data_IF_296249214636
#
_entry.id   IF_296249214636
#
_cell.length_a   1.000
_cell.length_b   1.000
_cell.length_c   1.000
_cell.angle_alpha   90.00
_cell.angle_beta   90.00
_cell.angle_gamma   90.00
#
_symmetry.space_group_name_H-M   'P 1'
#
loop_
_entity.id
_entity.type
_entity.pdbx_description
1 polymer ?
#
# COMPACT_ATOMS: atom_id res chain seq x y z
N UNK A 1 16.50 -16.45 10.39
CA UNK A 1 15.48 -15.99 9.74
C UNK A 1 15.73 -14.43 10.23
N UNK A 2 15.54 -13.27 9.06
CA UNK A 2 15.10 -11.91 9.80
C UNK A 2 14.14 -11.38 10.38
N UNK A 3 14.12 -10.96 11.44
CA UNK A 3 12.84 -10.13 12.05
C UNK A 3 12.37 -9.23 11.22
N UNK A 4 11.09 -9.23 10.82
CA UNK A 4 10.30 -8.39 10.36
C UNK A 4 9.28 -7.46 10.74
N UNK A 5 9.53 -8.09 11.85
CA UNK A 5 8.02 -7.13 13.27
C UNK A 5 8.74 -5.77 12.93
N UNK A 6 7.46 -4.88 12.28
CA UNK A 6 8.04 -3.23 13.16
C UNK A 6 9.11 -2.94 12.37
N UNK A 7 9.77 -3.26 11.11
CA UNK A 7 10.68 -2.96 10.77
C UNK A 7 10.52 -1.60 10.03
N UNK A 8 11.63 -1.08 9.95
CA UNK A 8 11.69 0.58 8.88
C UNK A 8 11.98 -0.58 7.64
N UNK A 9 11.21 0.58 6.45
CA UNK A 9 11.91 0.33 4.99
C UNK A 9 13.60 0.64 5.02
N UNK A 10 13.76 1.63 5.56
CA UNK A 10 15.27 1.88 5.74
C UNK A 10 16.27 0.46 6.60
N UNK A 11 15.83 -0.10 7.39
CA UNK A 11 16.69 -1.19 8.16
C UNK A 11 16.76 -2.13 7.04
N UNK A 12 15.53 -2.23 6.51
CA UNK A 12 15.04 -3.63 5.45
C UNK A 12 16.22 -3.49 4.04
N UNK A 13 16.23 -1.85 3.84
CA UNK A 13 17.38 -1.77 2.46
C UNK A 13 18.61 -2.24 2.88
N UNK A 14 19.02 -1.49 4.67
CA UNK A 14 20.36 -1.87 4.86
C UNK A 14 20.66 -3.26 5.12
N UNK A 15 19.91 -4.18 5.24
CA UNK A 15 19.64 -5.45 5.36
C UNK A 15 20.15 -6.07 4.30
N UNK A 16 19.17 -5.78 3.14
CA UNK A 16 19.68 -6.29 1.56
C UNK A 16 21.31 -5.75 1.38
N UNK A 17 21.56 -4.22 1.52
CA UNK A 17 22.65 -3.75 1.01
C UNK A 17 24.04 -4.25 1.55
N UNK A 18 23.88 -4.52 3.12
CA UNK A 18 25.00 -5.07 3.52
C UNK A 18 25.02 -6.83 4.01
N UNK A 19 23.79 -7.47 2.98
CA UNK A 19 23.76 -9.04 2.72
C UNK A 19 23.73 -9.46 4.13
N UNK A 20 22.96 -9.49 4.75
CA UNK A 20 22.09 -9.35 6.14
C UNK A 20 21.29 -10.33 5.64
N UNK A 21 20.25 -10.44 4.69
CA UNK A 21 19.51 -11.29 3.94
C UNK A 21 19.62 -10.85 2.43
N UNK A 22 18.80 -11.39 2.03
CA UNK A 22 18.32 -11.74 0.83
C UNK A 22 16.55 -10.96 0.24
N UNK A 23 16.52 -10.92 -0.61
CA UNK A 23 14.96 -10.74 -0.81
C UNK A 23 14.27 -11.64 -0.95
N UNK A 24 14.43 -12.69 -1.13
CA UNK A 24 13.72 -14.08 -1.37
C UNK A 24 13.79 -13.87 0.26
N UNK A 25 14.19 -14.36 1.26
CA UNK A 25 14.37 -14.62 2.56
C UNK A 25 13.52 -13.57 3.07
N UNK A 26 13.03 -12.60 2.85
CA UNK A 26 12.37 -10.98 3.10
C UNK A 26 11.17 -11.42 2.75
N UNK A 27 11.01 -12.17 1.57
CA UNK A 27 9.60 -12.69 0.76
C UNK A 27 9.05 -13.26 1.84
N UNK A 28 9.63 -14.34 1.77
CA UNK A 28 9.51 -15.94 2.88
C UNK A 28 9.67 -15.20 4.28
N UNK A 29 9.80 -14.73 5.07
CA UNK A 29 9.22 -14.17 6.00
C UNK A 29 7.99 -13.07 6.67
N UNK A 30 7.91 -12.71 5.69
CA UNK A 30 6.59 -11.86 5.84
C UNK A 30 5.69 -13.04 4.87
N UNK A 31 5.87 -13.86 4.29
CA UNK A 31 5.05 -14.94 3.83
C UNK A 31 4.93 -15.91 4.71
N UNK A 32 5.94 -16.33 5.39
CA UNK A 32 5.66 -17.16 6.92
C UNK A 32 4.29 -16.56 8.05
N UNK A 33 4.95 -14.97 8.08
CA UNK A 33 3.90 -14.35 9.45
C UNK A 33 2.75 -14.35 8.77
N UNK A 34 2.53 -13.76 7.34
CA UNK A 34 0.72 -13.85 6.84
C UNK A 34 0.47 -15.26 6.99
N UNK A 35 1.02 -16.38 7.13
CA UNK A 35 0.62 -17.75 6.93
C UNK A 35 0.09 -17.98 8.35
N UNK A 36 1.04 -17.65 9.28
CA UNK A 36 0.91 -17.69 10.99
C UNK A 36 -0.32 -16.92 11.75
N UNK A 37 -1.07 -15.90 10.88
CA UNK A 37 -1.66 -15.04 11.81
C UNK A 37 -2.76 -14.69 10.85
N UNK A 38 -3.11 -14.59 9.69
CA UNK A 38 -4.02 -14.03 8.75
C UNK A 38 -5.06 -15.67 8.19
N UNK A 39 -4.14 -16.61 7.93
CA UNK A 39 -4.96 -17.63 7.35
C UNK A 39 -6.31 -18.23 8.28
N UNK A 40 -7.41 -18.36 7.88
CA UNK A 40 -8.28 -19.04 8.44
C UNK A 40 -7.84 -20.34 9.23
N UNK A 41 -8.76 -20.52 10.53
CA UNK A 41 -7.94 -21.65 11.49
C UNK A 41 -7.15 -21.33 11.96
N UNK A 42 -6.25 -20.23 12.12
CA UNK A 42 -4.84 -19.53 12.77
C UNK A 42 -5.12 -18.80 14.08
N UNK A 43 -4.71 -18.83 15.36
CA UNK A 43 -5.14 -17.68 16.61
C UNK A 43 -5.83 -16.94 16.26
N UNK A 44 -5.76 -15.99 15.20
CA UNK A 44 -6.03 -14.79 15.23
C UNK A 44 -6.64 -14.44 13.80
N UNK A 45 -6.60 -15.24 13.01
CA UNK A 45 -7.77 -15.34 11.94
C UNK A 45 -7.98 -13.88 11.22
N UNK A 46 -6.61 -13.23 10.84
CA UNK A 46 -6.72 -11.78 11.00
C UNK A 46 -7.56 -11.54 9.09
N UNK A 47 -7.61 -12.27 7.98
CA UNK A 47 -8.28 -12.42 6.80
C UNK A 47 -8.18 -10.99 6.16
N UNK A 48 -6.58 -10.05 6.28
CA UNK A 48 -5.77 -8.78 6.02
C UNK A 48 -5.63 -9.11 4.33
N UNK A 49 -4.99 -10.13 4.16
CA UNK A 49 -4.68 -10.29 2.50
C UNK A 49 -4.94 -11.72 2.00
N UNK A 50 -6.10 -11.40 1.04
CA UNK A 50 -6.80 -12.28 0.68
C UNK A 50 -6.46 -12.76 -0.80
N UNK A 51 -5.65 -12.35 -1.10
CA UNK A 51 -4.98 -12.93 -2.59
C UNK A 51 -3.97 -13.01 -2.46
N UNK A 52 -2.84 -13.81 -2.77
CA UNK A 52 -1.70 -14.04 -2.78
C UNK A 52 -0.90 -14.04 -4.33
N UNK A 53 0.23 -13.45 -4.01
CA UNK A 53 1.24 -13.15 -5.21
C UNK A 53 1.75 -14.19 -5.78
N UNK A 54 1.48 -15.40 -6.60
CA UNK A 54 2.14 -16.51 -6.93
C UNK A 54 4.05 -16.09 -7.17
N UNK A 55 3.90 -14.73 -8.12
CA UNK A 55 5.09 -14.39 -8.58
C UNK A 55 6.17 -13.70 -7.53
N UNK A 56 5.46 -13.72 -5.95
CA UNK A 56 6.18 -12.58 -5.15
C UNK A 56 7.69 -13.14 -4.91
N UNK A 57 8.09 -14.67 -4.97
CA UNK A 57 9.30 -15.18 -4.80
C UNK A 57 10.27 -15.04 -6.17
N UNK A 58 10.18 -15.29 -7.19
CA UNK A 58 10.71 -15.25 -8.53
C UNK A 58 10.60 -13.78 -9.13
N UNK A 59 10.34 -12.64 -8.53
CA UNK A 59 10.16 -10.98 -7.94
C UNK A 59 11.29 -10.97 -6.77
N UNK A 60 11.26 -11.53 -6.17
CA UNK A 60 12.86 -11.24 -4.90
C UNK A 60 13.57 -12.13 -5.55
N UNK A 61 13.98 -13.30 -6.03
CA UNK A 61 14.98 -13.67 -6.54
C UNK A 61 15.54 -12.83 -7.87
N UNK A 62 14.54 -11.82 -8.38
CA UNK A 62 14.70 -11.24 -10.13
C UNK A 62 15.62 -9.73 -9.08
N UNK A 63 15.37 -9.35 -8.33
CA UNK A 63 16.09 -8.66 -6.87
C UNK A 63 17.20 -8.88 -6.48
N UNK A 64 17.04 -10.15 -5.91
CA UNK A 64 18.52 -10.64 -5.53
C UNK A 64 19.49 -10.40 -6.61
N UNK A 65 19.17 -11.29 -7.77
CA UNK A 65 20.07 -11.08 -8.60
C UNK A 65 20.36 -9.90 -9.43
N UNK A 66 19.50 -8.73 -9.71
CA UNK A 66 20.15 -7.38 -9.64
C UNK A 66 21.25 -6.79 -8.74
N UNK A 67 21.07 -7.09 -7.72
CA UNK A 67 21.94 -6.54 -6.07
C UNK A 67 23.23 -7.46 -6.48
N UNK A 68 23.37 -8.52 -7.13
CA UNK A 68 24.41 -9.55 -7.06
C UNK A 68 25.21 -9.21 -8.04
N UNK A 69 24.77 -7.86 -8.86
CA UNK A 69 25.85 -7.32 -10.07
C UNK A 69 25.64 -6.08 -10.07
N UNK A 70 25.07 -5.51 -9.13
CA UNK A 70 25.14 -3.95 -8.37
C UNK A 70 24.35 -3.13 -8.88
N UNK A 71 23.41 -3.73 -9.91
CA UNK A 71 22.20 -3.04 -10.65
C UNK A 71 20.94 -2.77 -9.74
N UNK A 72 20.47 -2.36 -8.21
CA UNK A 72 19.35 -2.24 -7.74
C UNK A 72 18.54 -1.31 -8.52
N UNK A 73 17.45 -1.56 -8.81
CA UNK A 73 16.25 -0.31 -9.76
C UNK A 73 15.95 0.35 -8.63
N UNK A 74 16.20 1.05 -7.18
CA UNK A 74 16.23 2.05 -6.46
C UNK A 74 16.04 1.81 -5.15
N UNK A 75 15.73 2.65 -3.84
CA UNK A 75 15.51 2.47 -2.61
C UNK A 75 14.80 1.39 -2.30
N UNK A 76 13.34 0.78 -2.90
CA UNK A 76 12.60 0.06 -2.42
C UNK A 76 12.73 -1.52 -3.07
N UNK A 77 13.72 -1.24 -3.93
CA UNK A 77 14.06 -2.74 -4.91
C UNK A 77 14.23 -4.06 -3.84
N UNK A 78 13.39 -4.93 -4.01
CA UNK A 78 13.40 -5.90 -3.00
C UNK A 78 12.37 -6.25 -1.59
N UNK A 79 12.08 -4.28 -1.26
CA UNK A 79 11.25 -4.08 -0.16
C UNK A 79 9.92 -4.42 -0.54
N UNK A 80 9.32 -5.57 0.33
CA UNK A 80 7.78 -6.21 0.18
C UNK A 80 6.27 -5.22 0.83
N UNK A 81 5.66 -5.06 -0.04
CA UNK A 81 4.34 -4.63 -0.06
C UNK A 81 2.91 -5.44 -0.34
N UNK A 82 1.54 -4.66 0.52
CA UNK A 82 0.57 -5.28 0.04
C UNK A 82 -0.39 -4.40 -0.83
N UNK A 83 -1.01 -4.47 -1.81
CA UNK A 83 -2.04 -3.32 -2.31
C UNK A 83 -3.48 -3.77 -1.84
N UNK A 84 -4.53 -2.45 -1.94
CA UNK A 84 -5.98 -3.15 -1.12
C UNK A 84 -6.73 -3.81 -2.54
N UNK A 85 -7.38 -4.07 -1.92
CA UNK A 85 -8.74 -5.23 -3.88
C UNK A 85 -8.64 -3.98 -4.97
N UNK A 86 -8.94 -3.42 -5.04
CA UNK A 86 -9.45 -2.03 -5.61
C UNK A 86 -8.09 -1.45 -6.36
N UNK A 87 -6.92 -2.12 -6.12
CA UNK A 87 -6.14 -1.75 -7.24
C UNK A 87 -5.51 -2.86 -8.42
N UNK A 88 -5.45 -2.23 -9.73
CA UNK A 88 -5.44 -3.38 -10.22
C UNK A 88 -3.68 -3.55 -10.43
N UNK A 89 -3.26 -5.27 -10.34
CA UNK A 89 -1.57 -6.03 -10.53
C UNK A 89 -2.19 -6.48 -11.05
N UNK A 90 -1.33 -6.44 -12.19
CA UNK A 90 -1.49 -7.47 -13.10
C UNK A 90 -1.16 -9.21 -12.89
N UNK A 91 -1.86 -10.06 -13.61
CA UNK A 91 -1.78 -11.34 -13.18
C UNK A 91 -2.75 -11.70 -12.19
N UNK A 92 -3.23 -10.39 -11.34
CA UNK A 92 -3.75 -11.11 -9.90
C UNK A 92 -5.29 -10.56 -10.27
N UNK A 93 -6.16 -11.50 -9.38
CA UNK A 93 -8.12 -10.79 -9.65
C UNK A 93 -7.74 -9.54 -8.89
N UNK A 94 -9.00 -9.08 -9.45
CA UNK A 94 -9.23 -7.73 -8.73
C UNK A 94 -10.53 -7.10 -8.60
N UNK A 95 -11.24 -8.23 -7.38
CA UNK A 95 -12.64 -7.97 -7.78
C UNK A 95 -13.19 -6.77 -6.71
N UNK A 96 -12.51 -5.68 -6.31
CA UNK A 96 -13.36 -4.92 -5.37
C UNK A 96 -13.73 -5.27 -4.18
N UNK A 97 -13.33 -6.20 -3.31
CA UNK A 97 -14.18 -7.02 -2.72
C UNK A 97 -15.64 -7.46 -3.32
N UNK A 98 -16.24 -7.30 -4.32
CA UNK A 98 -17.69 -7.28 -4.48
C UNK A 98 -17.65 -9.19 -5.28
N UNK A 99 -18.31 -9.93 -4.87
CA UNK A 99 -18.82 -11.20 -5.42
C UNK A 99 -19.01 -11.05 -7.32
N UNK A 100 -19.26 -10.01 -7.57
CA UNK A 100 -19.74 -9.89 -9.47
C UNK A 100 -18.33 -10.03 -10.36
N UNK A 101 -17.23 -9.67 -9.33
CA UNK A 101 -15.75 -9.79 -9.87
C UNK A 101 -14.99 -10.66 -9.80
N UNK A 102 -15.42 -11.57 -8.77
CA UNK A 102 -13.91 -12.30 -8.01
C UNK A 102 -12.85 -12.97 -9.30
N UNK A 103 -13.78 -13.47 -10.39
CA UNK A 103 -12.48 -13.92 -11.35
C UNK A 103 -12.09 -13.12 -12.31
N UNK A 104 -12.16 -11.71 -12.06
CA UNK A 104 -11.59 -10.46 -13.08
C UNK A 104 -10.17 -10.62 -12.41
N UNK A 105 -9.02 -11.40 -13.82
CA UNK A 105 -7.96 -10.83 -13.55
C UNK A 105 -7.29 -9.63 -14.12
N UNK A 106 -6.77 -8.85 -13.63
CA UNK A 106 -6.37 -7.30 -14.19
C UNK A 106 -5.02 -7.89 -15.08
N UNK A 107 -5.06 -7.27 -16.34
CA UNK A 107 -4.48 -7.27 -17.64
C UNK A 107 -3.45 -6.61 -17.58
N UNK A 108 -3.73 -5.48 -16.51
CA UNK A 108 -1.97 -4.08 -16.59
C UNK A 108 -2.01 -4.09 -14.98
N UNK A 109 -0.97 -3.13 -14.63
CA UNK A 109 -1.07 -2.70 -13.04
C UNK A 109 -1.34 -1.18 -13.02
N UNK A 110 -2.48 -1.18 -11.83
CA UNK A 110 -2.57 0.42 -11.65
C UNK A 110 -1.10 1.06 -11.74
N UNK A 111 -1.47 2.43 -12.15
CA UNK A 111 -0.12 3.62 -12.17
C UNK A 111 0.36 3.22 -10.93
N UNK A 112 0.15 3.66 -9.39
CA UNK A 112 0.90 3.57 -8.36
C UNK A 112 1.44 2.00 -7.99
N UNK A 113 1.27 0.80 -8.86
CA UNK A 113 1.83 -0.35 -8.85
C UNK A 113 3.07 -0.27 -10.00
N UNK A 114 2.75 0.10 -11.18
CA UNK A 114 3.94 0.35 -11.96
C UNK A 114 4.81 0.45 -11.25
N UNK A 115 4.38 2.12 -10.59
CA UNK A 115 6.01 2.81 -9.37
C UNK A 115 6.88 1.56 -8.97
N UNK A 116 5.86 1.12 -8.34
CA UNK A 116 6.54 0.35 -7.08
C UNK A 116 7.01 -0.58 -7.71
N UNK A 117 7.05 -1.35 -8.90
CA UNK A 117 7.62 -2.43 -9.56
C UNK A 117 8.29 -1.66 -10.37
N UNK A 118 8.68 -0.96 -10.84
CA UNK A 118 9.57 0.07 -11.81
C UNK A 118 10.74 0.70 -10.64
N UNK A 119 10.45 0.57 -9.33
CA UNK A 119 11.33 0.75 -8.08
C UNK A 119 11.80 -0.57 -7.73
N UNK A 120 11.34 -1.83 -7.98
CA UNK A 120 11.72 -2.88 -7.45
C UNK A 120 11.25 -3.42 -6.30
N UNK A 121 10.06 -2.86 -6.13
CA UNK A 121 9.40 -3.09 -4.80
C UNK A 121 8.62 -4.47 -5.24
N UNK A 122 8.14 -5.28 -4.07
CA UNK A 122 8.03 -6.81 -4.58
C UNK A 122 6.41 -6.92 -3.49
N UNK A 123 5.00 -7.29 -4.68
CA UNK A 123 3.71 -7.12 -4.10
C UNK A 123 3.58 -8.68 -4.02
N UNK A 124 3.08 -8.82 -2.41
CA UNK A 124 2.88 -10.09 -1.60
C UNK A 124 1.23 -10.58 -2.19
N UNK A 125 0.33 -9.68 -2.16
CA UNK A 125 -0.88 -9.79 -2.41
C UNK A 125 -1.62 -8.73 -2.80
N UNK A 126 -2.90 -8.59 -2.52
CA UNK A 126 -4.57 -8.15 -2.48
C UNK A 126 -5.12 -7.73 -0.81
N UNK A 127 -5.04 -6.91 -0.58
CA UNK A 127 -5.79 -6.35 0.89
C UNK A 127 -7.55 -6.58 0.82
N UNK A 128 -7.92 -7.26 1.64
CA UNK A 128 -9.80 -7.46 2.29
C UNK A 128 -10.09 -5.79 2.04
N UNK A 129 -11.43 -5.20 1.11
CA UNK A 129 -12.41 -4.50 1.72
C UNK A 129 -13.58 -5.05 1.28
N UNK A 130 -14.22 -4.20 1.91
CA UNK A 130 -15.97 -4.33 1.70
C UNK A 130 -16.19 -4.06 -0.05
N UNK A 131 -17.39 -4.64 -0.68
CA UNK A 131 -17.99 -4.24 -1.85
C UNK A 131 -17.74 -3.24 -2.44
N UNK A 132 -16.52 -2.76 -3.63
CA UNK A 132 -16.82 -1.87 -4.39
C UNK A 132 -15.86 -0.51 -3.26
N UNK A 133 -15.76 -0.38 -1.94
CA UNK A 133 -15.24 0.38 -1.53
C UNK A 133 -16.45 0.78 -1.14
N UNK A 134 -17.85 0.31 -0.80
CA UNK A 134 -18.62 1.13 -0.21
C UNK A 134 -19.31 0.75 1.55
N UNK A 135 -18.95 1.44 2.27
CA UNK A 135 -18.40 1.18 3.25
C UNK A 135 -17.43 0.74 3.99
N UNK A 136 -17.28 0.18 5.59
CA UNK A 136 -15.89 0.06 5.96
C UNK A 136 -15.97 -1.98 6.26
N UNK A 137 -16.88 -2.27 7.11
CA UNK A 137 -16.58 -4.03 8.04
C UNK A 137 -17.62 -4.49 7.47
N UNK A 138 -18.92 -4.52 6.44
CA UNK A 138 -19.37 -5.12 5.35
C UNK A 138 -18.35 -6.22 4.79
N UNK A 139 -19.17 -7.34 4.76
CA UNK A 139 -18.62 -8.78 4.36
C UNK A 139 -18.76 -8.92 2.62
N UNK A 140 -17.15 -8.71 2.46
CA UNK A 140 -17.34 -8.62 0.80
C UNK A 140 -16.89 -10.79 0.20
N UNK A 141 -16.42 -10.53 -0.54
CA UNK A 141 -16.65 -12.08 -1.26
C UNK A 141 -15.08 -12.79 -0.64
N UNK A 142 -14.37 -11.98 0.19
CA UNK A 142 -13.37 -12.35 1.46
C UNK A 142 -13.84 -12.23 2.62
N UNK A 143 -15.12 -12.08 2.64
CA UNK A 143 -15.59 -11.85 4.54
C UNK A 143 -14.96 -10.01 4.59
N UNK A 144 -14.63 -10.13 6.05
CA UNK A 144 -13.70 -8.77 6.35
C UNK A 144 -12.59 -9.30 6.67
N UNK A 145 -11.52 -8.24 6.90
CA UNK A 145 -10.45 -7.96 7.92
C UNK A 145 -10.84 -8.11 9.35
N UNK A 146 -10.18 -8.74 10.24
CA UNK A 146 -9.98 -8.32 11.48
C UNK A 146 -9.52 -7.34 12.24
N UNK A 147 -9.20 -6.60 13.81
CA UNK A 147 -7.84 -6.32 14.36
C UNK A 147 -7.08 -6.98 14.71
N UNK A 148 -5.59 -6.13 14.38
CA UNK A 148 -4.25 -6.90 14.78
C UNK A 148 -4.19 -7.11 16.39
N UNK A 149 -4.91 -5.99 17.01
CA UNK A 149 -4.50 -5.63 18.32
C UNK A 149 -5.75 -6.40 19.41
N UNK A 150 -7.12 -6.45 18.79
CA UNK A 150 -7.94 -7.04 19.79
C UNK A 150 -9.50 -7.66 19.21
N UNK A 151 -9.73 -8.94 19.31
CA UNK A 151 -10.76 -9.53 18.23
C UNK A 151 -12.00 -8.94 18.64
N UNK A 152 -11.91 -8.03 20.04
CA UNK A 152 -12.90 -7.73 20.07
C UNK A 152 -13.86 -6.11 19.56
N UNK A 153 -13.09 -5.43 18.78
CA UNK A 153 -12.89 -4.57 18.22
C UNK A 153 -12.55 -4.59 16.60
N UNK A 154 -13.52 -3.81 15.95
CA UNK A 154 -13.54 -3.61 14.67
C UNK A 154 -12.16 -3.24 14.18
N UNK A 155 -11.51 -3.63 12.85
CA UNK A 155 -10.11 -2.84 12.43
C UNK A 155 -10.23 -1.45 12.24
N UNK A 156 -11.66 -1.35 11.60
CA UNK A 156 -12.29 0.11 11.11
C UNK A 156 -13.85 0.05 11.63
N UNK A 157 -13.94 1.73 11.71
CA UNK A 157 -15.30 2.03 11.90
C UNK A 157 -16.26 1.04 10.66
N UNK A 158 -17.53 0.72 11.43
CA UNK A 158 -18.49 -0.19 10.49
C UNK A 158 -18.98 0.48 8.89
N UNK A 159 -19.38 1.48 9.25
CA UNK A 159 -19.77 2.46 8.15
C UNK A 159 -18.79 3.34 6.77
N UNK A 160 -17.24 3.42 7.66
CA UNK A 160 -16.37 4.26 7.27
C UNK A 160 -15.21 4.20 7.20
N UNK A 161 -14.76 2.98 6.15
CA UNK A 161 -13.36 2.22 6.52
C UNK A 161 -13.25 1.39 5.47
N UNK A 162 -13.33 1.97 3.92
CA UNK A 162 -13.00 0.71 2.89
C UNK A 162 -11.68 0.06 3.30
N UNK A 163 -10.51 0.38 3.46
CA UNK A 163 -8.86 -0.28 3.49
C UNK A 163 -9.04 -0.75 4.81
N UNK A 164 -9.95 -1.88 4.97
CA UNK A 164 -9.63 -2.43 6.17
C UNK A 164 -8.63 -3.53 6.15
N UNK A 165 -8.45 -4.50 5.22
CA UNK A 165 -7.35 -5.13 5.15
C UNK A 165 -6.51 -4.60 5.07
N UNK A 166 -5.93 -3.40 4.56
CA UNK A 166 -4.76 -2.46 4.01
C UNK A 166 -4.30 -2.16 5.50
N UNK A 167 -5.09 -1.84 6.57
CA UNK A 167 -4.85 -1.31 8.00
C UNK A 167 -4.67 -2.34 8.46
N UNK A 168 -5.58 -3.23 8.49
CA UNK A 168 -4.62 -4.68 9.07
C UNK A 168 -3.17 -5.10 9.08
N UNK A 169 -2.95 -5.27 8.01
CA UNK A 169 -1.95 -6.02 7.38
C UNK A 169 -0.71 -5.40 7.47
N UNK A 170 -0.94 -3.59 6.81
CA UNK A 170 0.31 -2.83 7.69
C UNK A 170 0.71 -2.67 8.97
N UNK A 171 -0.31 -3.08 9.70
CA UNK A 171 0.03 -2.79 11.19
C UNK A 171 0.13 -4.36 11.79
N UNK A 172 -0.03 -5.54 11.21
CA UNK A 172 0.38 -6.57 11.48
C UNK A 172 1.69 -6.78 11.29
N UNK A 173 2.74 -6.12 10.46
CA UNK A 173 3.54 -6.03 10.22
C UNK A 173 3.91 -7.56 8.31
N UNK A 174 2.61 -7.87 7.59
CA UNK A 174 2.29 -8.56 6.98
C UNK A 174 3.19 -8.29 5.50
N UNK A 175 3.50 -6.84 5.66
CA UNK A 175 4.77 -6.12 4.34
C UNK A 175 5.18 -5.16 5.32
N UNK A 176 6.42 -4.24 4.40
CA UNK A 176 7.04 -3.34 4.64
C UNK A 176 5.94 -2.48 5.15
N UNK A 177 5.14 -2.05 4.14
CA UNK A 177 4.13 -1.18 3.75
C UNK A 177 2.76 -1.28 2.48
N UNK A 178 1.88 -0.60 2.73
CA UNK A 178 0.76 -1.27 2.15
C UNK A 178 0.13 0.16 1.21
N UNK A 179 -0.97 -0.04 0.01
CA UNK A 179 -1.54 0.86 -0.26
C UNK A 179 -2.76 0.81 0.05
N UNK A 180 -3.54 1.36 0.05
CA UNK A 180 -4.98 1.96 0.65
C UNK A 180 -5.65 2.86 -0.31
N UNK A 181 -6.67 3.25 -0.13
CA UNK A 181 -7.48 4.16 -1.12
C UNK A 181 -8.60 5.43 -0.43
N UNK A 182 -8.95 6.33 -0.71
CA UNK A 182 -9.70 7.08 0.18
C UNK A 182 -10.71 7.87 -1.16
N UNK A 183 -12.12 7.92 -0.46
CA UNK A 183 -13.09 8.52 -0.93
C UNK A 183 -13.73 9.70 -0.04
N UNK A 184 -14.32 8.98 0.94
CA UNK A 184 -14.40 10.19 2.59
C UNK A 184 -13.45 10.09 3.12
N UNK A 185 -12.99 8.96 3.70
CA UNK A 185 -12.46 8.06 5.11
C UNK A 185 -11.94 7.03 4.88
N UNK A 186 -11.44 6.30 4.01
CA UNK A 186 -11.62 4.99 3.74
C UNK A 186 -9.59 4.65 3.39
N UNK A 187 -9.07 5.90 3.52
CA UNK A 187 -7.43 6.04 3.81
C UNK A 187 -7.42 6.10 5.45
N UNK A 188 -7.86 7.38 6.01
CA UNK A 188 -7.64 7.84 7.30
C UNK A 188 -7.93 7.12 8.34
N UNK A 189 -9.35 6.58 8.14
CA UNK A 189 -10.43 5.76 9.71
C UNK A 189 -9.55 4.62 9.46
N UNK A 190 -9.39 3.59 8.69
CA UNK A 190 -8.55 2.59 9.35
C UNK A 190 -7.02 2.84 9.45
N UNK A 191 -6.41 3.68 8.98
CA UNK A 191 -5.00 4.29 9.60
C UNK A 191 -5.14 4.79 10.86
N UNK A 192 -5.50 5.61 10.97
CA UNK A 192 -6.32 6.18 12.64
C UNK A 192 -6.57 5.02 13.74
N UNK A 193 -7.34 4.23 12.93
CA UNK A 193 -7.66 2.90 13.98
C UNK A 193 -6.50 2.03 14.49
N UNK A 194 -5.49 1.34 13.57
CA UNK A 194 -4.69 1.06 13.38
C UNK A 194 -3.34 1.08 13.44
N UNK A 195 -3.10 2.87 14.40
CA UNK A 195 -2.07 3.48 14.26
C UNK A 195 -0.77 3.84 13.73
N UNK A 196 -1.41 3.94 12.40
CA UNK A 196 -0.71 4.00 10.98
C UNK A 196 -0.30 5.85 10.83
N UNK A 197 0.60 6.17 10.25
CA UNK A 197 0.84 7.08 9.34
C UNK A 197 -0.26 7.02 7.75
N UNK A 198 -0.38 7.82 7.32
CA UNK A 198 -1.12 8.06 6.08
C UNK A 198 -1.73 9.10 5.86
N UNK A 199 -1.29 9.48 4.42
CA UNK A 199 -1.06 10.46 3.72
C UNK A 199 -2.18 10.62 2.43
N UNK A 200 -3.84 11.23 2.82
CA UNK A 200 -4.40 11.36 1.69
C UNK A 200 -4.26 12.84 1.21
N UNK A 201 -3.53 12.86 -0.22
CA UNK A 201 -3.16 13.58 -1.05
C UNK A 201 -4.79 14.34 -1.74
N UNK A 202 -3.98 16.32 -2.37
CA UNK A 202 -4.95 16.48 -2.82
C UNK A 202 -5.33 15.53 -4.04
N UNK A 203 -6.39 15.91 -4.64
CA UNK A 203 -6.89 14.78 -6.17
C UNK A 203 -5.94 15.55 -7.35
N UNK A 204 -5.07 14.84 -8.12
CA UNK A 204 -4.51 14.62 -9.07
C UNK A 204 -2.86 14.47 -8.88
N UNK A 205 -2.56 14.58 -7.37
CA UNK A 205 -1.38 14.43 -6.95
C UNK A 205 -0.51 13.17 -7.53
N UNK A 206 -1.52 11.45 -6.95
CA UNK A 206 -1.05 10.42 -7.36
C UNK A 206 -2.21 10.44 -8.26
N UNK A 207 -1.90 9.78 -9.26
CA UNK A 207 -2.69 9.42 -10.29
C UNK A 207 -3.62 7.78 -9.96
N UNK A 208 -4.79 7.66 -10.12
CA UNK A 208 -5.76 6.82 -9.82
C UNK A 208 -6.07 6.27 -11.34
N UNK A 209 -5.21 6.13 -11.93
CA UNK A 209 -4.94 5.21 -13.31
C UNK A 209 -5.29 3.38 -12.69
N UNK A 210 -6.02 3.11 -12.76
CA UNK A 210 -5.93 1.48 -12.88
C UNK A 210 -6.71 1.12 -11.13
N UNK A 211 -7.23 1.60 -10.47
CA UNK A 211 -8.29 2.06 -9.64
C UNK A 211 -9.52 1.61 -9.77
N UNK A 212 -10.51 0.46 -9.01
CA UNK A 212 -11.62 0.54 -9.61
C UNK A 212 -12.10 1.59 -8.47
N UNK A 213 -13.08 2.50 -8.99
CA UNK A 213 -13.53 3.82 -8.49
C UNK A 213 -14.59 3.24 -7.09
N UNK A 214 -14.85 3.90 -6.39
CA UNK A 214 -16.06 4.31 -5.38
C UNK A 214 -16.76 5.57 -6.39
N UNK A 215 -15.89 7.10 -6.47
CA UNK A 215 -16.36 7.98 -6.59
C UNK A 215 -15.13 9.20 -7.24
N UNK A 216 -15.19 8.49 -8.62
CA UNK A 216 -13.93 9.87 -9.26
C UNK A 216 -13.89 10.60 -9.21
N UNK A 217 -14.40 11.17 -8.76
CA UNK A 217 -14.35 12.67 -8.53
C UNK A 217 -13.84 12.95 -6.83
N UNK A 218 -13.53 11.90 -5.93
CA UNK A 218 -13.23 12.54 -4.55
C UNK A 218 -12.05 11.20 -4.36
N UNK A 219 -12.00 10.17 -5.12
CA UNK A 219 -11.10 8.85 -4.67
C UNK A 219 -9.57 9.36 -5.07
N UNK A 220 -8.79 9.01 -4.44
CA UNK A 220 -7.50 9.18 -4.20
C UNK A 220 -6.56 8.01 -3.21
N UNK A 221 -5.36 7.73 -4.05
CA UNK A 221 -4.23 6.96 -3.65
C UNK A 221 -3.93 7.38 -2.46
N UNK A 222 -3.56 6.21 -1.38
CA UNK A 222 -3.68 6.46 0.14
C UNK A 222 -2.44 6.10 -0.03
N UNK A 223 -0.94 5.96 0.79
CA UNK A 223 -0.17 4.60 0.83
C UNK A 223 -0.19 5.02 2.68
N UNK A 224 -0.05 3.67 3.34
CA UNK A 224 -0.35 3.18 4.59
C UNK A 224 1.47 3.04 5.07
N UNK A 225 2.17 3.06 6.14
CA UNK A 225 3.42 2.87 6.67
C UNK A 225 2.97 3.02 8.37
N UNK A 226 4.52 2.15 8.91
CA UNK A 226 4.38 2.25 10.45
C UNK A 226 5.46 3.88 10.94
N UNK A 227 6.08 4.49 10.15
CA UNK A 227 6.53 5.62 10.32
C UNK A 227 6.38 6.68 8.92
N UNK A 228 6.56 7.69 9.43
CA UNK A 228 6.46 9.14 8.94
C UNK A 228 7.94 9.00 7.63
N UNK A 229 8.63 8.32 8.10
CA UNK A 229 10.28 7.96 7.53
C UNK A 229 9.78 6.99 6.20
N UNK A 230 9.14 6.06 6.82
CA UNK A 230 8.89 5.26 5.14
C UNK A 230 8.05 5.50 4.61
N UNK A 231 6.96 6.41 4.92
CA UNK A 231 5.78 6.92 4.23
C UNK A 231 6.61 8.26 2.90
N UNK A 232 7.41 8.84 3.41
CA UNK A 232 7.71 9.69 2.64
C UNK A 232 8.36 9.19 1.68
N UNK A 233 9.40 7.90 1.86
CA UNK A 233 9.93 7.28 1.04
C UNK A 233 9.01 6.73 0.29
N UNK A 234 8.05 5.95 0.98
CA UNK A 234 6.84 5.65 -0.31
C UNK A 234 6.43 6.84 -1.85
N UNK A 235 6.18 8.04 -1.01
CA UNK A 235 5.33 9.26 -1.62
C UNK A 235 6.82 9.61 -3.06
N UNK A 236 7.77 9.41 -2.27
CA UNK A 236 8.94 9.70 -3.42
C UNK A 236 9.16 9.12 -4.75
N UNK A 237 8.65 7.64 -4.95
CA UNK A 237 8.29 6.53 -5.57
C UNK A 237 6.83 7.30 -6.70
N UNK A 238 5.65 7.39 -5.76
CA UNK A 238 4.55 7.09 -6.28
C UNK A 238 4.02 8.48 -6.56
N UNK A 239 4.70 9.31 -6.27
CA UNK A 239 4.19 10.87 -6.66
C UNK A 239 5.03 10.98 -7.75
N UNK A 240 4.46 10.92 -8.92
CA UNK A 240 5.06 11.01 -10.44
C UNK A 240 4.34 11.60 -11.94
N UNK A 241 5.02 11.86 -12.39
CA UNK A 241 3.92 12.10 -14.14
C UNK A 241 3.58 10.65 -14.36
N UNK A 242 2.26 10.91 -14.84
CA UNK A 242 1.29 9.74 -15.55
C UNK A 242 1.01 10.49 -16.90
N UNK A 243 1.30 9.59 -18.06
CA UNK A 243 1.36 10.29 -19.23
C UNK A 243 -0.03 9.73 -19.44
N UNK A 244 -0.65 8.75 -19.21
CA UNK A 244 -1.96 7.74 -19.51
C UNK A 244 -3.19 8.55 -18.21
N UNK A 245 -3.84 9.33 -19.05
CA UNK A 245 -4.62 10.20 -17.90
C UNK A 245 -5.86 9.12 -17.92
N UNK A 246 -6.18 8.16 -18.63
CA UNK A 246 -7.30 7.53 -18.88
C UNK A 246 -7.93 6.72 -17.64
N UNK A 247 -9.16 6.99 -17.15
CA UNK A 247 -9.44 6.49 -16.16
C UNK A 247 -9.30 7.31 -14.41
N UNK A 248 -8.71 8.58 -14.63
CA UNK A 248 -8.48 9.59 -14.00
C UNK A 248 -9.18 10.65 -14.15
N UNK A 249 -10.39 11.14 -13.63
CA UNK A 249 -11.23 12.06 -14.23
C UNK A 249 -10.68 13.35 -13.76
N UNK A 250 -9.79 13.91 -13.01
CA UNK A 250 -9.29 14.81 -12.46
C UNK A 250 -8.12 15.24 -13.58
N UNK A 251 -7.59 14.17 -13.95
CA UNK A 251 -6.58 14.24 -14.89
C UNK A 251 -7.11 14.72 -16.49
N UNK A 252 -8.11 14.19 -17.00
CA UNK A 252 -8.74 13.76 -18.48
C UNK A 252 -9.24 15.25 -18.32
N UNK A 253 -10.11 15.90 -16.98
CA UNK A 253 -11.41 16.62 -17.25
C UNK A 253 -10.89 18.06 -17.71
N UNK A 254 -11.30 19.12 -18.47
CA UNK A 254 -10.83 20.29 -18.63
C UNK A 254 -11.09 21.66 -17.99
N UNK A 255 -11.75 21.28 -16.89
CA UNK A 255 -12.96 22.08 -16.64
C UNK A 255 -11.34 23.27 -15.55
N UNK A 256 -11.04 22.06 -14.90
CA UNK A 256 -9.73 22.54 -13.90
C UNK A 256 -8.58 22.06 -14.03
N UNK A 257 -6.98 23.46 -14.19
CA UNK A 257 -5.97 22.62 -14.99
C UNK A 257 -5.39 22.21 -13.61
N UNK A 258 -4.88 20.68 -13.74
CA UNK A 258 -4.19 19.92 -12.59
C UNK A 258 -2.13 19.57 -13.15
N UNK A 259 -1.47 20.48 -11.70
CA UNK A 259 -0.48 20.85 -12.60
C UNK A 259 0.41 19.13 -12.81
N UNK A 260 1.23 19.48 -13.32
CA UNK A 260 2.06 17.57 -13.40
C UNK A 260 2.75 17.63 -11.90
N UNK A 261 2.59 16.24 -11.86
CA UNK A 261 2.99 15.77 -10.17
C UNK A 261 5.08 16.18 -10.08
N UNK A 262 5.51 16.29 -11.01
CA UNK A 262 7.31 16.70 -11.19
C UNK A 262 7.00 18.35 -11.23
N UNK A 263 6.05 19.17 -11.78
CA UNK A 263 6.26 20.27 -11.34
C UNK A 263 5.97 21.33 -9.35
N UNK A 264 4.98 20.33 -9.10
CA UNK A 264 4.52 20.70 -7.80
C UNK A 264 5.41 19.91 -6.37
N UNK A 265 5.82 18.87 -6.86
CA UNK A 265 6.50 17.99 -5.71
C UNK A 265 7.89 18.43 -5.31
N UNK A 266 8.25 17.72 -4.02
CA UNK A 266 9.66 18.59 -3.62
C UNK A 266 10.43 17.61 -4.17
N UNK A 267 11.99 18.14 -4.57
CA UNK A 267 12.96 17.58 -4.76
C UNK A 267 13.25 15.88 -4.13
N UNK A 268 12.71 15.84 -3.05
CA UNK A 268 12.50 14.45 -2.36
C UNK A 268 11.93 15.07 -1.25
N UNK A 269 10.86 13.60 -1.14
CA UNK A 269 10.22 13.54 0.22
C UNK A 269 10.88 13.13 1.23
N UNK A 270 11.59 12.24 1.75
CA UNK A 270 12.67 12.16 2.70
C UNK A 270 13.03 13.05 3.15
N UNK A 271 14.05 14.13 2.26
CA UNK A 271 14.40 15.30 2.57
C UNK A 271 12.99 16.40 3.44
N UNK A 272 12.44 15.90 3.77
CA UNK A 272 11.10 16.86 4.16
C UNK A 272 11.09 16.60 5.70
N UNK A 273 11.84 15.21 6.25
CA UNK A 273 12.06 14.79 7.76
C UNK A 273 12.52 15.74 8.65
N UNK A 274 11.96 16.39 8.95
CA UNK A 274 12.78 17.35 9.78
C UNK A 274 12.68 16.64 11.30
N UNK A 275 13.76 17.07 12.14
CA UNK A 275 13.50 16.98 13.82
C UNK A 275 12.99 17.81 14.46
N UNK A 276 12.67 17.49 15.62
CA UNK A 276 11.57 17.78 16.49
C UNK A 276 11.82 19.57 16.44
N UNK A 277 12.81 19.87 16.50
CA UNK A 277 13.56 21.36 16.40
C UNK A 277 12.47 21.90 15.30
N UNK A 278 11.79 21.44 14.59
CA UNK A 278 11.12 21.78 13.17
C UNK A 278 9.87 22.40 13.35
N UNK A 279 9.83 22.07 14.99
CA UNK A 279 8.21 22.58 15.79
C UNK A 279 8.20 23.91 16.44
N UNK A 280 9.17 24.03 16.97
CA UNK A 280 9.98 25.29 17.54
C UNK A 280 9.16 26.61 17.15
N UNK A 281 8.82 27.20 17.78
CA UNK A 281 7.59 28.53 17.04
C UNK A 281 6.65 28.48 16.70
N UNK A 282 6.79 27.57 15.44
CA UNK A 282 5.00 26.98 15.21
C UNK A 282 3.87 27.27 15.98
N UNK A 283 2.86 27.87 15.35
CA UNK A 283 1.62 27.72 15.56
C UNK A 283 0.72 27.50 14.86
N UNK A 284 -0.43 26.12 15.80
CA UNK A 284 -1.10 25.59 15.21
C UNK A 284 -2.57 25.80 15.56
N UNK A 285 -3.58 26.07 14.28
CA UNK A 285 -4.86 25.95 14.46
C UNK A 285 -5.29 25.05 14.88
N UNK A 286 -6.43 24.86 15.72
CA UNK A 286 -6.85 23.92 16.39
C UNK A 286 -8.89 24.18 16.43
#
# INVERSE_FOLDING_TARGET
MIEVTEVSIAELRDALESGRTTAVELVQAYLARIDAYDAPGTPTALNAVVVRNPDALAEAQASDARRARGEPLGPLDGIPYTAKDSYLVKGLTAASGSPAFKDLVAQRDAFTVERLRAAGAICLGKTNMPPMANGGMQRGVYGRAESPYNAAYLTAPFASGSSNGAGTATAASFAAFGLAEETWSSGRGPASNNGLCAYTPSRGVISVRGNWPLTPTMDVVVPYARSMADLLEILDVVVADDPDTRGDLWRMQPWVPIPKASEVRPASYPALAAGAEALAGKRFGV
#
